data_IF_774683284542
#
_entry.id   IF_774683284542
#
_cell.length_a   1.000
_cell.length_b   1.000
_cell.length_c   1.000
_cell.angle_alpha   90.00
_cell.angle_beta   90.00
_cell.angle_gamma   90.00
#
_symmetry.space_group_name_H-M   'P 1'
#
loop_
_entity.id
_entity.type
_entity.pdbx_description
1 polymer ?
#
# COMPACT_ATOMS: atom_id res chain seq x y z
N UNK A 1 6.85 -8.76 -15.96
CA UNK A 1 5.33 -8.94 -15.84
C UNK A 1 4.66 -9.53 -14.27
N UNK A 2 5.25 -10.63 -13.73
CA UNK A 2 4.78 -10.70 -12.28
C UNK A 2 4.69 -9.94 -10.90
N UNK A 3 6.02 -9.01 -11.30
CA UNK A 3 5.76 -7.91 -10.30
C UNK A 3 5.10 -6.92 -10.32
N UNK A 4 4.44 -6.68 -11.38
CA UNK A 4 3.20 -5.61 -11.72
C UNK A 4 1.98 -6.17 -11.08
N UNK A 5 2.11 -7.80 -11.24
CA UNK A 5 0.86 -8.32 -10.68
C UNK A 5 1.17 -8.60 -9.56
N UNK A 6 1.87 -8.86 -8.83
CA UNK A 6 2.25 -8.82 -7.09
C UNK A 6 1.83 -7.16 -6.40
N UNK A 7 2.11 -6.24 -6.89
CA UNK A 7 2.32 -5.66 -6.59
C UNK A 7 1.31 -4.80 -5.90
N UNK A 8 0.05 -4.27 -6.39
CA UNK A 8 -1.03 -3.74 -5.67
C UNK A 8 -1.52 -4.15 -4.26
N UNK A 9 -0.82 -5.75 -4.31
CA UNK A 9 -1.02 -6.01 -2.79
C UNK A 9 -0.28 -5.92 -1.75
N UNK A 10 1.29 -5.85 -2.11
CA UNK A 10 2.38 -5.87 -1.42
C UNK A 10 2.67 -4.26 -1.07
N UNK A 11 1.85 -3.38 -1.97
CA UNK A 11 1.34 -1.54 -1.79
C UNK A 11 0.74 -1.72 -0.48
N UNK A 12 -0.11 -2.35 -0.55
CA UNK A 12 -1.46 -2.66 0.32
C UNK A 12 -0.93 -3.41 1.91
N UNK A 13 -0.31 -4.32 2.03
CA UNK A 13 0.49 -4.68 2.99
C UNK A 13 0.55 -3.81 4.43
N UNK A 14 1.14 -2.49 3.88
CA UNK A 14 1.09 -1.57 4.70
C UNK A 14 0.08 -1.20 6.02
N UNK A 15 -1.38 -1.72 5.21
CA UNK A 15 -2.20 -0.86 5.87
C UNK A 15 -2.17 -2.07 6.99
N UNK A 16 -1.80 -3.07 6.82
CA UNK A 16 -2.16 -4.38 8.07
C UNK A 16 -1.15 -3.86 9.16
N UNK A 17 0.14 -2.97 8.67
CA UNK A 17 0.74 -2.53 10.03
C UNK A 17 -0.27 -1.48 11.06
N UNK A 18 -1.40 -0.52 9.88
CA UNK A 18 -1.54 0.43 10.37
C UNK A 18 -3.21 -0.07 11.11
N UNK A 19 -3.94 -1.26 10.88
CA UNK A 19 -5.07 -1.54 11.31
C UNK A 19 -4.64 -2.76 11.94
N UNK A 20 -4.08 -3.65 11.74
CA UNK A 20 -3.61 -5.09 12.37
C UNK A 20 -2.70 -5.00 14.07
N UNK A 21 -1.86 -3.20 13.80
CA UNK A 21 -0.84 -3.51 15.10
C UNK A 21 0.74 -4.36 14.73
N UNK A 22 1.12 -4.70 15.84
CA UNK A 22 2.20 -5.27 15.89
C UNK A 22 2.46 -6.71 15.06
N UNK A 23 1.79 -7.17 15.51
CA UNK A 23 1.75 -8.25 14.59
C UNK A 23 1.57 -9.11 13.79
N UNK A 24 1.43 -7.83 12.90
CA UNK A 24 1.23 -7.97 11.53
C UNK A 24 2.34 -7.52 10.70
N UNK A 25 3.51 -6.62 11.46
CA UNK A 25 4.31 -6.21 10.96
C UNK A 25 5.25 -7.35 10.25
N UNK A 26 6.42 -7.06 9.11
CA UNK A 26 6.82 -7.92 8.28
C UNK A 26 8.18 -7.71 8.71
N UNK A 27 8.73 -8.89 9.47
CA UNK A 27 10.05 -9.24 10.13
C UNK A 27 11.30 -8.58 8.89
N UNK A 28 11.40 -7.41 9.39
CA UNK A 28 12.51 -6.78 7.95
C UNK A 28 13.91 -7.29 8.39
N UNK A 29 14.09 -7.84 9.29
CA UNK A 29 15.57 -8.48 9.44
C UNK A 29 15.33 -10.06 8.52
N UNK A 30 14.00 -10.81 8.20
CA UNK A 30 13.76 -12.34 7.45
C UNK A 30 13.49 -12.11 6.48
N UNK A 31 13.13 -10.49 5.46
CA UNK A 31 12.53 -10.26 4.68
C UNK A 31 13.04 -8.85 3.94
N UNK A 32 15.11 -8.88 4.31
CA UNK A 32 15.42 -8.18 3.47
C UNK A 32 15.42 -7.70 2.22
N UNK A 33 15.62 -8.78 1.17
CA UNK A 33 15.54 -8.57 -0.45
C UNK A 33 13.55 -8.68 -0.56
N UNK A 34 12.74 -8.54 0.21
CA UNK A 34 11.33 -8.25 -0.27
C UNK A 34 11.06 -6.41 0.37
N UNK A 35 12.28 -6.49 1.38
CA UNK A 35 12.48 -4.32 1.38
C UNK A 35 13.04 -4.07 0.39
N UNK A 36 14.16 -4.53 -0.09
CA UNK A 36 14.75 -3.70 -1.18
C UNK A 36 14.08 -3.59 -2.31
N UNK A 37 13.47 -4.85 -2.57
CA UNK A 37 12.21 -5.19 -3.60
C UNK A 37 10.84 -3.78 -3.94
N UNK A 38 10.63 -4.00 -2.39
CA UNK A 38 9.34 -3.07 -2.30
C UNK A 38 10.05 -1.11 -2.65
N UNK A 39 11.34 -1.15 -2.26
CA UNK A 39 11.55 0.05 -2.51
C UNK A 39 12.09 0.54 -4.53
N UNK A 40 12.45 -0.62 -4.69
CA UNK A 40 12.77 -0.45 -6.30
C UNK A 40 11.78 -0.54 -6.76
N UNK A 41 10.44 -0.77 -6.44
CA UNK A 41 9.27 -0.69 -7.53
C UNK A 41 8.74 0.66 -7.11
N UNK A 42 8.72 1.31 -6.10
CA UNK A 42 8.04 2.40 -6.14
C UNK A 42 8.77 3.59 -6.66
N UNK A 43 10.27 3.42 -7.30
CA UNK A 43 11.30 4.01 -8.18
C UNK A 43 10.63 3.87 -9.57
N UNK A 44 10.01 2.39 -9.28
CA UNK A 44 9.53 1.94 -11.04
C UNK A 44 8.48 3.01 -12.15
N UNK A 45 8.77 3.59 -13.18
CA UNK A 45 7.94 4.15 -13.80
C UNK A 45 6.38 3.65 -14.14
N UNK A 46 6.12 2.70 -13.83
CA UNK A 46 5.10 2.27 -14.07
C UNK A 46 4.07 1.70 -12.67
N UNK A 47 5.15 1.78 -11.63
CA UNK A 47 4.07 2.03 -10.44
C UNK A 47 4.26 3.19 -9.89
N UNK A 48 5.25 4.04 -10.40
CA UNK A 48 5.18 5.80 -9.41
C UNK A 48 3.75 6.58 -10.29
N UNK A 49 3.74 6.59 -11.48
CA UNK A 49 2.09 6.95 -11.74
C UNK A 49 0.40 6.46 -11.14
N UNK A 50 0.72 5.10 -10.68
CA UNK A 50 -0.14 4.54 -9.64
C UNK A 50 -0.15 4.34 -8.13
N UNK A 51 0.80 4.71 -7.83
CA UNK A 51 1.40 4.47 -6.15
C UNK A 51 0.64 5.67 -5.22
N UNK A 52 -0.42 4.91 -4.29
CA UNK A 52 -0.71 6.01 -3.63
C UNK A 52 -0.01 5.71 -2.35
N UNK A 53 -0.29 6.54 -1.11
CA UNK A 53 0.29 6.54 0.20
C UNK A 53 -0.74 5.67 1.16
N UNK A 54 0.21 5.15 2.07
CA UNK A 54 -0.67 4.08 2.94
C UNK A 54 -1.76 4.67 3.40
N UNK A 55 -1.55 5.92 3.76
CA UNK A 55 -2.96 6.60 4.45
C UNK A 55 -4.05 7.12 3.91
N UNK A 56 -4.00 7.26 2.34
CA UNK A 56 -5.02 7.09 1.24
C UNK A 56 -5.48 6.08 1.47
N UNK A 57 -4.88 4.82 1.13
CA UNK A 57 -5.17 3.53 0.85
C UNK A 57 -6.32 3.01 2.41
N UNK A 58 -6.05 3.53 3.68
CA UNK A 58 -6.18 3.87 4.85
C UNK A 58 -7.85 4.61 5.01
N UNK A 59 -7.81 5.64 4.54
CA UNK A 59 -8.93 6.42 4.62
C UNK A 59 -9.73 5.90 3.64
N UNK A 60 -9.98 5.30 2.57
CA UNK A 60 -10.73 4.78 1.53
C UNK A 60 -11.15 3.29 2.42
N UNK A 61 -10.33 2.83 3.29
CA UNK A 61 -10.98 1.48 4.00
C UNK A 61 -11.22 1.75 4.79
N UNK A 62 -11.30 3.22 5.93
CA UNK A 62 -12.54 3.55 6.81
C UNK A 62 -13.32 3.80 6.30
N UNK A 63 -13.44 4.87 4.90
CA UNK A 63 -14.81 4.95 4.82
C UNK A 63 -15.67 3.79 4.11
N UNK A 64 -15.15 2.70 3.49
CA UNK A 64 -15.65 1.58 3.14
C UNK A 64 -16.21 0.88 4.34
N UNK A 65 -15.63 0.76 5.34
CA UNK A 65 -16.29 0.25 6.51
C UNK A 65 -17.30 0.99 7.09
N UNK A 66 -17.28 1.81 6.94
CA UNK A 66 -18.60 2.89 7.60
C UNK A 66 -19.24 3.03 6.90
N UNK A 67 -19.68 2.34 5.80
CA UNK A 67 -20.65 2.14 4.36
C UNK A 67 -21.10 3.17 3.71
N UNK A 68 -19.82 4.16 4.00
CA UNK A 68 -19.88 5.42 2.79
C UNK A 68 -18.52 5.51 1.93
N UNK A 69 -18.56 4.62 1.38
CA UNK A 69 -16.65 4.76 0.29
C UNK A 69 -16.72 5.42 -0.38
N UNK A 70 -15.66 6.58 0.23
CA UNK A 70 -15.32 7.84 -0.94
C UNK A 70 -14.43 7.58 -2.08
N UNK A 71 -14.58 7.58 -3.06
CA UNK A 71 -14.00 7.06 -4.08
C UNK A 71 -13.06 8.34 -4.55
N UNK A 72 -13.66 9.11 -4.69
CA UNK A 72 -12.70 10.22 -4.94
C UNK A 72 -11.44 11.17 -3.88
N UNK A 73 -11.00 10.38 -2.95
CA UNK A 73 -10.04 10.33 -1.88
C UNK A 73 -8.84 10.46 -2.82
N UNK A 74 -8.35 10.20 -4.19
CA UNK A 74 -7.69 10.29 -5.24
C UNK A 74 -7.42 11.78 -6.08
N UNK A 75 -8.59 12.39 -6.14
CA UNK A 75 -8.74 13.48 -6.70
C UNK A 75 -8.49 14.95 -6.01
N UNK A 76 -8.50 14.36 -4.38
CA UNK A 76 -9.05 15.83 -3.54
C UNK A 76 -7.80 16.43 -3.19
N UNK A 77 -6.39 15.60 -3.27
CA UNK A 77 -4.80 15.86 -2.90
C UNK A 77 -4.31 16.36 -3.89
N UNK A 78 -4.74 17.14 -4.89
CA UNK A 78 -4.50 18.18 -5.94
C UNK A 78 -4.63 19.71 -5.48
#
# INVERSE_FOLDING_TARGET
MLDYMIWPWCERSDLLNIFGGDQFKLPKDKLMRLMEWKKAMKEDEGVKGSYLEPEVHAKFLKSRMAGTPDYDLSVSNH
#
